data_IF_392904085237
#
_entry.id   IF_392904085237
#
_cell.length_a   1.000
_cell.length_b   1.000
_cell.length_c   1.000
_cell.angle_alpha   90.00
_cell.angle_beta   90.00
_cell.angle_gamma   90.00
#
_symmetry.space_group_name_H-M   'P 1'
#
loop_
_entity.id
_entity.type
_entity.pdbx_description
1 polymer ?
#
# COMPACT_ATOMS: atom_id res chain seq x y z
N UNK A 1 -15.59 -23.28 -5.00
CA UNK A 1 -14.84 -23.69 -6.10
C UNK A 1 -15.21 -22.48 -6.94
N UNK A 2 -13.81 -21.17 -7.31
CA UNK A 2 -13.88 -20.40 -8.01
C UNK A 2 -13.90 -20.79 -9.76
N UNK A 3 -14.28 -20.93 -10.76
CA UNK A 3 -14.81 -21.34 -12.12
C UNK A 3 -13.65 -20.96 -12.44
N UNK A 4 -12.81 -21.92 -12.89
CA UNK A 4 -11.13 -21.39 -14.17
C UNK A 4 -11.73 -21.20 -15.39
N UNK A 5 -12.87 -20.83 -15.68
CA UNK A 5 -13.35 -19.98 -17.07
C UNK A 5 -13.48 -18.04 -16.25
N UNK A 6 -12.84 -17.78 -15.36
CA UNK A 6 -13.35 -16.77 -15.61
C UNK A 6 -12.23 -16.17 -15.75
N UNK A 7 -11.96 -15.12 -16.60
CA UNK A 7 -11.25 -13.81 -16.72
C UNK A 7 -10.74 -13.17 -15.99
N UNK A 8 -9.83 -12.53 -15.42
CA UNK A 8 -9.35 -11.66 -14.28
C UNK A 8 -10.30 -10.75 -15.11
N UNK A 9 -10.69 -9.36 -13.90
CA UNK A 9 -10.89 -8.77 -14.45
C UNK A 9 -9.56 -7.31 -14.82
N UNK A 10 -9.27 -6.92 -16.11
CA UNK A 10 -8.48 -5.91 -15.86
C UNK A 10 -9.01 -4.26 -16.01
N UNK A 11 -8.64 -3.59 -15.11
CA UNK A 11 -9.05 -2.24 -15.13
C UNK A 11 -8.22 -1.31 -15.63
N UNK A 12 -8.29 -0.66 -16.79
CA UNK A 12 -7.66 0.62 -17.27
C UNK A 12 -7.80 2.11 -16.99
N UNK A 13 -6.75 2.65 -16.26
CA UNK A 13 -6.65 3.71 -15.31
C UNK A 13 -6.58 4.72 -16.33
N UNK A 14 -7.88 5.34 -17.00
CA UNK A 14 -7.92 6.49 -17.95
C UNK A 14 -7.89 7.51 -17.12
N UNK A 15 -6.80 8.58 -17.30
CA UNK A 15 -6.30 9.99 -16.63
C UNK A 15 -6.07 10.67 -17.93
N UNK A 16 -6.47 9.92 -18.80
CA UNK A 16 -6.04 10.94 -20.24
C UNK A 16 -6.58 12.35 -20.35
N UNK A 17 -7.85 12.63 -20.09
CA UNK A 17 -9.08 14.01 -19.95
C UNK A 17 -8.20 14.66 -18.89
N UNK A 18 -7.86 14.48 -17.85
CA UNK A 18 -7.23 15.02 -16.82
C UNK A 18 -5.78 15.64 -17.40
N UNK A 19 -5.38 14.49 -18.16
CA UNK A 19 -3.54 14.88 -18.01
C UNK A 19 -3.39 15.87 -19.24
N UNK A 20 -4.48 16.02 -20.59
CA UNK A 20 -4.66 17.01 -21.62
C UNK A 20 -4.57 18.44 -20.91
N UNK A 21 -5.12 18.31 -20.07
CA UNK A 21 -5.15 20.19 -19.54
C UNK A 21 -4.54 20.37 -18.94
N UNK A 22 -3.23 19.51 -18.50
CA UNK A 22 -1.76 20.51 -17.56
C UNK A 22 -0.88 20.97 -18.70
N UNK A 23 -0.56 21.99 -18.41
CA UNK A 23 0.64 22.56 -18.74
C UNK A 23 2.14 21.84 -18.93
N UNK A 24 3.10 22.32 -19.37
CA UNK A 24 4.71 21.45 -19.88
C UNK A 24 5.02 21.97 -18.32
N UNK A 25 4.93 22.76 -17.54
CA UNK A 25 5.29 22.64 -15.84
C UNK A 25 4.71 21.28 -15.02
N UNK A 26 3.18 21.74 -15.06
CA UNK A 26 2.64 20.32 -14.08
C UNK A 26 3.06 19.31 -14.98
N UNK A 27 2.78 18.95 -16.43
CA UNK A 27 3.24 17.85 -16.45
C UNK A 27 4.84 16.78 -16.31
N UNK A 28 5.79 17.73 -16.27
CA UNK A 28 6.81 17.90 -15.95
C UNK A 28 7.18 17.65 -14.35
N UNK A 29 6.11 18.03 -13.64
CA UNK A 29 5.98 18.30 -12.00
C UNK A 29 5.28 16.58 -11.92
N UNK A 30 4.56 16.21 -12.27
CA UNK A 30 3.77 15.03 -12.36
C UNK A 30 4.44 13.80 -12.84
N UNK A 31 5.38 14.04 -13.92
CA UNK A 31 6.27 12.90 -14.66
C UNK A 31 7.26 12.61 -13.32
N UNK A 32 8.33 13.72 -12.61
CA UNK A 32 8.97 13.65 -11.58
C UNK A 32 8.55 12.61 -10.63
N UNK A 33 7.27 13.23 -10.26
CA UNK A 33 6.96 12.15 -8.60
C UNK A 33 6.31 10.97 -9.64
N UNK A 34 5.82 10.89 -10.15
CA UNK A 34 5.92 9.49 -11.03
C UNK A 34 6.60 8.38 -10.99
N UNK A 35 7.91 8.90 -11.30
CA UNK A 35 9.59 8.22 -11.87
C UNK A 35 9.77 8.12 -10.24
N UNK A 36 9.50 8.89 -9.21
CA UNK A 36 9.86 8.83 -7.88
C UNK A 36 9.01 7.66 -6.83
N UNK A 37 7.61 7.63 -7.61
CA UNK A 37 7.06 6.87 -7.07
C UNK A 37 7.42 5.36 -7.12
N UNK A 38 7.42 4.98 -8.68
CA UNK A 38 7.92 3.95 -9.34
C UNK A 38 9.71 3.53 -8.89
N UNK A 39 10.57 4.24 -8.55
CA UNK A 39 11.67 3.56 -7.78
C UNK A 39 11.87 3.29 -6.53
N UNK A 40 10.70 3.15 -6.16
CA UNK A 40 10.18 3.11 -4.92
C UNK A 40 9.73 1.86 -4.78
N UNK A 41 9.01 1.20 -5.69
CA UNK A 41 8.00 0.19 -6.17
C UNK A 41 8.35 -1.15 -5.74
N UNK A 42 10.15 -1.60 -6.15
CA UNK A 42 10.72 -2.24 -5.91
C UNK A 42 10.56 -3.40 -4.41
N UNK A 43 10.36 -1.73 -3.04
CA UNK A 43 10.48 -1.97 -1.95
C UNK A 43 9.64 -2.62 -1.60
N UNK A 44 8.63 -2.81 -2.22
CA UNK A 44 7.08 -3.35 -1.62
C UNK A 44 7.08 -5.01 -1.88
N UNK A 45 8.13 -5.46 -2.98
CA UNK A 45 8.67 -6.75 -2.51
C UNK A 45 8.93 -7.43 -1.85
N UNK A 46 10.11 -7.17 -1.59
CA UNK A 46 10.88 -7.51 -0.56
C UNK A 46 10.31 -7.29 0.58
N UNK A 47 8.96 -6.52 1.08
CA UNK A 47 8.52 -6.20 2.49
C UNK A 47 7.54 -7.74 2.36
N UNK A 48 6.88 -7.94 0.70
CA UNK A 48 5.74 -9.36 0.51
C UNK A 48 6.09 -10.28 1.44
N UNK A 49 7.49 -10.61 0.58
CA UNK A 49 8.02 -12.08 0.77
C UNK A 49 9.45 -12.05 -0.24
N UNK A 50 10.00 -13.26 0.48
CA UNK A 50 11.69 -13.60 0.20
C UNK A 50 11.43 -13.90 -1.58
N UNK A 51 10.38 -14.58 -2.23
CA UNK A 51 10.27 -15.21 -3.27
C UNK A 51 9.64 -13.68 -4.29
N UNK A 52 9.10 -12.98 -3.84
CA UNK A 52 8.61 -11.70 -4.42
C UNK A 52 9.44 -10.54 -5.29
N UNK A 53 10.92 -10.46 -4.50
CA UNK A 53 11.77 -9.79 -5.87
C UNK A 53 12.65 -10.88 -6.69
N UNK A 54 12.76 -11.58 -6.08
CA UNK A 54 13.52 -12.89 -7.56
C UNK A 54 12.31 -13.02 -8.12
N UNK A 55 10.85 -13.44 -8.06
CA UNK A 55 9.99 -13.79 -9.32
C UNK A 55 9.81 -12.03 -10.13
N UNK A 56 9.61 -10.87 -9.42
CA UNK A 56 10.25 -9.88 -10.29
C UNK A 56 11.09 -9.36 -11.01
N UNK A 57 12.34 -9.98 -10.80
CA UNK A 57 13.74 -10.12 -11.80
C UNK A 57 13.04 -11.06 -12.70
N UNK A 58 12.79 -12.32 -12.39
CA UNK A 58 12.21 -13.13 -13.50
C UNK A 58 11.21 -12.32 -14.55
N UNK A 59 10.33 -12.15 -14.00
CA UNK A 59 9.52 -11.80 -15.16
C UNK A 59 10.11 -10.35 -15.56
N UNK A 60 10.82 -9.48 -15.08
CA UNK A 60 11.26 -8.63 -15.76
C UNK A 60 12.29 -9.12 -17.35
N UNK A 61 13.02 -10.02 -16.71
CA UNK A 61 13.75 -10.83 -17.51
C UNK A 61 12.90 -11.60 -18.73
N UNK A 62 11.99 -12.29 -18.36
CA UNK A 62 11.44 -13.36 -19.62
C UNK A 62 10.56 -11.97 -20.17
N UNK A 63 9.24 -11.16 -20.27
CA UNK A 63 9.15 -10.13 -20.53
C UNK A 63 10.08 -9.33 -22.05
N UNK A 64 10.82 -8.81 -21.45
CA UNK A 64 12.00 -8.02 -22.12
C UNK A 64 13.03 -8.85 -23.17
N UNK A 65 13.32 -9.81 -22.79
CA UNK A 65 13.76 -10.69 -23.88
C UNK A 65 12.62 -10.92 -25.13
N UNK A 66 11.31 -10.52 -25.44
CA UNK A 66 10.87 -10.70 -26.63
C UNK A 66 11.29 -9.56 -27.62
N UNK A 67 11.72 -9.79 -28.51
CA UNK A 67 11.65 -8.38 -29.12
C UNK A 67 11.51 -8.56 -30.83
N UNK A 68 10.54 -8.01 -31.25
CA UNK A 68 9.30 -6.79 -30.64
C UNK A 68 8.69 -7.92 -29.72
N UNK A 69 8.02 -7.07 -28.36
CA UNK A 69 7.59 -7.57 -27.67
C UNK A 69 5.81 -8.36 -28.62
N UNK A 70 5.92 -7.79 -29.50
CA UNK A 70 4.12 -8.12 -30.15
C UNK A 70 4.30 -9.82 -30.98
N UNK A 71 5.46 -9.84 -30.57
CA UNK A 71 5.78 -11.51 -31.55
C UNK A 71 6.06 -12.24 -30.39
N UNK A 72 5.98 -12.27 -29.06
CA UNK A 72 6.39 -12.77 -28.16
C UNK A 72 5.47 -14.14 -27.70
N UNK A 73 4.41 -14.26 -28.01
CA UNK A 73 3.40 -15.33 -28.15
C UNK A 73 3.74 -16.03 -29.22
N UNK A 74 4.30 -15.82 -30.60
CA UNK A 74 4.36 -16.57 -31.71
C UNK A 74 6.01 -17.22 -31.36
N UNK A 75 6.77 -16.58 -31.03
CA UNK A 75 8.05 -16.77 -30.29
C UNK A 75 8.20 -17.91 -29.31
N UNK A 76 6.85 -17.97 -28.39
CA UNK A 76 7.33 -18.88 -26.98
C UNK A 76 6.43 -20.27 -27.94
N UNK A 77 5.51 -19.83 -28.89
CA UNK A 77 4.99 -21.35 -29.39
C UNK A 77 5.75 -22.01 -30.30
N UNK A 78 6.78 -21.34 -31.04
CA UNK A 78 7.78 -21.97 -31.45
C UNK A 78 9.01 -22.30 -30.99
N UNK A 79 9.03 -21.58 -29.54
CA UNK A 79 9.84 -22.62 -28.63
C UNK A 79 9.91 -23.36 -27.99
N UNK A 80 8.30 -23.87 -27.68
CA UNK A 80 7.74 -25.17 -27.49
C UNK A 80 6.30 -25.21 -27.70
N UNK A 81 5.98 -25.91 -29.33
CA UNK A 81 5.07 -26.25 -29.69
C UNK A 81 4.12 -26.72 -29.00
N UNK A 82 4.75 -27.42 -27.41
CA UNK A 82 3.50 -27.84 -26.67
C UNK A 82 2.59 -27.04 -25.52
N UNK A 83 3.22 -25.97 -25.53
CA UNK A 83 2.35 -24.85 -24.37
C UNK A 83 1.28 -24.58 -25.01
N UNK A 84 0.02 -24.79 -24.61
CA UNK A 84 -1.17 -24.47 -25.05
C UNK A 84 -1.63 -23.25 -24.90
N UNK A 85 -2.62 -22.41 -25.51
CA UNK A 85 -3.10 -21.23 -25.28
C UNK A 85 -3.27 -21.12 -23.37
N UNK A 86 -3.90 -22.50 -23.56
CA UNK A 86 -4.65 -21.80 -22.04
C UNK A 86 -3.37 -21.69 -20.75
N UNK A 87 -2.33 -23.04 -20.83
CA UNK A 87 -1.12 -22.71 -20.02
C UNK A 87 -0.86 -21.47 -20.48
N UNK A 88 -0.70 -20.84 -21.49
CA UNK A 88 -0.01 -19.44 -21.71
C UNK A 88 -1.20 -18.20 -20.83
N UNK A 89 -2.33 -18.38 -21.20
CA UNK A 89 -3.55 -17.53 -20.43
C UNK A 89 -3.30 -17.77 -19.01
N UNK A 90 -3.17 -19.04 -18.30
CA UNK A 90 -2.83 -19.31 -16.67
C UNK A 90 -1.70 -18.44 -16.14
N UNK A 91 -0.38 -18.69 -16.74
CA UNK A 91 0.70 -17.63 -16.77
C UNK A 91 0.34 -16.53 -16.49
N UNK A 92 -0.17 -15.74 -17.63
CA UNK A 92 -0.35 -14.27 -18.16
C UNK A 92 -1.22 -14.04 -16.57
N UNK A 93 -2.37 -14.79 -16.40
CA UNK A 93 -3.17 -14.48 -15.04
C UNK A 93 -2.44 -14.41 -14.09
N UNK A 94 -1.84 -15.28 -13.72
CA UNK A 94 -0.82 -15.29 -12.25
C UNK A 94 0.30 -14.12 -12.35
N UNK A 95 0.83 -13.72 -13.49
CA UNK A 95 1.74 -12.71 -13.58
C UNK A 95 1.02 -11.22 -13.52
N UNK A 96 -0.16 -11.19 -13.69
CA UNK A 96 -1.13 -9.71 -13.33
C UNK A 96 -1.37 -9.76 -12.18
N UNK A 97 -1.66 -11.42 -11.09
CA UNK A 97 -2.29 -10.80 -9.78
C UNK A 97 -0.84 -10.71 -9.17
N UNK A 98 0.66 -11.23 -9.65
CA UNK A 98 1.62 -10.77 -8.67
C UNK A 98 1.71 -9.30 -8.73
N UNK A 99 1.61 -8.28 -9.75
CA UNK A 99 1.86 -7.26 -10.24
C UNK A 99 0.96 -6.69 -9.66
N UNK A 100 -0.47 -7.05 -9.63
CA UNK A 100 -1.56 -6.06 -8.83
C UNK A 100 -0.94 -6.02 -7.16
N UNK A 101 -0.81 -7.10 -6.68
CA UNK A 101 -0.22 -7.03 -5.28
C UNK A 101 0.81 -6.98 -5.12
N UNK A 102 2.04 -6.09 -5.75
CA UNK A 102 3.30 -6.36 -5.82
C UNK A 102 4.00 -7.19 -4.71
N UNK A 103 3.64 -8.91 -5.46
CA UNK A 103 3.99 -9.91 -4.84
C UNK A 103 3.17 -11.36 -5.29
N UNK A 104 3.59 -11.99 -4.20
CA UNK A 104 2.91 -13.40 -4.44
C UNK A 104 2.39 -14.15 -3.29
N UNK A 105 1.71 -12.88 -2.71
CA UNK A 105 0.74 -12.95 -1.36
C UNK A 105 -0.64 -12.01 -1.76
N UNK A 106 -1.40 -11.80 -1.29
CA UNK A 106 -2.55 -11.18 -1.43
C UNK A 106 -2.16 -9.84 -0.51
N UNK A 107 -2.80 -8.97 -1.29
CA UNK A 107 -2.54 -7.79 -0.02
C UNK A 107 -3.76 -7.39 0.92
N UNK A 108 -4.60 -8.20 0.83
CA UNK A 108 -5.53 -7.87 1.87
C UNK A 108 -5.95 -9.46 1.62
N UNK A 109 -5.77 -9.86 3.05
CA UNK A 109 -6.14 -11.74 3.48
C UNK A 109 -4.85 -12.90 3.40
N UNK A 110 -3.60 -11.52 3.10
CA UNK A 110 -2.17 -12.44 3.22
C UNK A 110 -1.89 -13.76 3.11
N UNK A 111 -2.50 -14.45 2.28
CA UNK A 111 -3.12 -16.09 1.41
C UNK A 111 -1.56 -15.50 0.54
N UNK A 112 -1.19 -16.73 0.28
CA UNK A 112 -0.32 -16.74 -1.35
C UNK A 112 -1.33 -17.57 -2.23
N UNK A 113 -1.03 -16.26 -3.27
CA UNK A 113 -1.08 -16.41 -4.54
C UNK A 113 -0.66 -17.69 -5.46
N UNK A 114 -1.18 -18.81 -5.59
CA UNK A 114 -1.18 -20.10 -6.27
C UNK A 114 -1.40 -19.78 -7.68
N UNK A 115 0.30 -20.11 -8.47
CA UNK A 115 -0.44 -20.36 -9.92
C UNK A 115 -1.74 -21.85 -10.34
N UNK A 116 -2.41 -21.62 -10.82
CA UNK A 116 -3.45 -22.49 -11.65
C UNK A 116 -2.45 -23.54 -12.73
N UNK A 117 -1.25 -23.14 -12.93
CA UNK A 117 -0.48 -23.53 -14.01
C UNK A 117 0.43 -24.37 -13.42
N UNK A 118 0.73 -25.63 -13.63
CA UNK A 118 1.49 -26.88 -13.05
C UNK A 118 3.12 -26.49 -13.23
N UNK A 119 3.76 -27.00 -11.77
CA UNK A 119 5.00 -26.05 -12.20
C UNK A 119 6.23 -26.23 -13.64
N UNK A 120 6.15 -27.46 -14.01
CA UNK A 120 6.79 -28.19 -15.54
C UNK A 120 5.98 -27.08 -16.39
N UNK A 121 5.17 -26.69 -16.56
CA UNK A 121 4.05 -25.89 -17.56
C UNK A 121 4.47 -24.71 -17.38
N UNK A 122 5.00 -23.66 -15.97
CA UNK A 122 5.29 -22.62 -15.82
C UNK A 122 6.77 -23.05 -16.03
N UNK A 123 7.72 -23.29 -16.01
CA UNK A 123 9.14 -23.45 -16.08
C UNK A 123 9.42 -23.97 -17.83
N UNK A 124 8.25 -24.59 -18.26
CA UNK A 124 8.91 -25.13 -19.99
C UNK A 124 8.29 -23.44 -20.58
N UNK A 125 7.56 -22.55 -19.86
CA UNK A 125 7.48 -21.14 -20.72
C UNK A 125 8.61 -20.48 -20.20
N UNK A 126 9.16 -20.61 -18.97
CA UNK A 126 10.56 -19.51 -18.69
C UNK A 126 11.62 -19.92 -19.91
N UNK A 127 11.78 -21.17 -19.91
CA UNK A 127 12.68 -22.09 -20.96
C UNK A 127 12.86 -21.15 -21.89
N UNK A 128 11.10 -20.88 -22.84
CA UNK A 128 11.31 -19.94 -23.96
C UNK A 128 11.76 -18.78 -23.98
N UNK A 129 11.97 -18.07 -22.86
CA UNK A 129 12.79 -16.85 -23.10
C UNK A 129 14.28 -17.07 -23.60
N UNK A 130 14.42 -16.06 -24.35
CA UNK A 130 15.71 -15.83 -25.07
C UNK A 130 17.22 -16.07 -24.02
N UNK A 131 16.41 -15.48 -22.87
CA UNK A 131 17.59 -15.42 -21.79
C UNK A 131 17.43 -15.90 -20.87
N UNK A 132 16.45 -17.36 -20.67
CA UNK A 132 16.32 -18.01 -19.74
C UNK A 132 17.53 -18.59 -18.74
N UNK A 133 18.82 -18.39 -19.24
CA UNK A 133 20.05 -18.89 -18.76
C UNK A 133 20.19 -17.75 -17.47
N UNK A 134 19.73 -16.56 -18.25
CA UNK A 134 19.98 -15.39 -16.81
C UNK A 134 18.92 -15.34 -15.83
N UNK A 135 17.81 -16.23 -15.24
CA UNK A 135 17.16 -16.35 -14.75
C UNK A 135 17.38 -17.76 -13.88
N UNK A 136 18.02 -18.66 -14.66
CA UNK A 136 17.80 -19.90 -14.40
C UNK A 136 17.91 -20.50 -12.78
N UNK A 137 19.27 -20.26 -12.17
CA UNK A 137 19.57 -19.95 -11.13
C UNK A 137 18.32 -19.68 -9.81
N UNK A 138 18.11 -18.28 -10.13
CA UNK A 138 17.14 -17.49 -9.41
C UNK A 138 15.66 -18.22 -9.42
N UNK A 139 15.06 -19.22 -10.34
CA UNK A 139 14.05 -19.94 -10.53
C UNK A 139 14.22 -20.74 -10.09
N UNK A 140 15.02 -21.81 -9.76
CA UNK A 140 15.78 -22.72 -9.40
C UNK A 140 15.92 -22.64 -7.06
N UNK A 141 16.02 -21.57 -6.91
CA UNK A 141 16.40 -21.24 -5.42
C UNK A 141 14.68 -20.97 -5.50
N UNK A 142 13.63 -20.22 -6.06
CA UNK A 142 12.77 -20.04 -5.42
C UNK A 142 11.26 -21.23 -5.81
N UNK A 143 11.30 -22.11 -6.87
CA UNK A 143 10.51 -22.78 -7.67
C UNK A 143 9.49 -23.96 -6.45
N UNK A 144 10.34 -24.42 -5.41
CA UNK A 144 9.71 -25.21 -4.85
C UNK A 144 9.05 -24.88 -3.64
N UNK A 145 9.74 -23.40 -2.59
CA UNK A 145 8.78 -22.58 -1.88
C UNK A 145 8.16 -21.72 -2.68
N UNK A 146 7.92 -21.39 -3.32
CA UNK A 146 6.90 -20.40 -4.46
C UNK A 146 5.51 -21.82 -4.62
N UNK A 147 5.94 -22.88 -5.02
CA UNK A 147 4.30 -23.46 -5.38
C UNK A 147 3.73 -24.61 -4.29
N UNK A 148 5.10 -24.33 -2.88
CA UNK A 148 4.34 -24.58 -1.66
C UNK A 148 3.04 -23.71 -1.08
N UNK A 149 1.91 -24.66 -0.81
CA UNK A 149 0.88 -23.75 -0.20
C UNK A 149 0.83 -24.70 1.42
N UNK A 150 1.50 -25.25 1.66
CA UNK A 150 1.60 -25.82 3.08
C UNK A 150 2.38 -25.05 3.96
N UNK A 151 1.77 -24.72 5.25
CA UNK A 151 2.21 -23.92 6.37
C UNK A 151 3.94 -24.45 6.59
N UNK A 152 4.90 -23.05 6.20
CA UNK A 152 4.15 -21.98 7.06
C UNK A 152 4.26 -20.79 5.68
N UNK A 153 4.06 -21.82 4.33
CA UNK A 153 4.34 -20.68 3.54
C UNK A 153 2.84 -20.05 2.68
N UNK A 154 1.82 -20.72 2.94
CA UNK A 154 0.41 -20.40 2.59
C UNK A 154 0.27 -18.93 2.79
N UNK A 155 0.54 -18.36 4.19
CA UNK A 155 -0.15 -17.14 4.74
C UNK A 155 1.21 -16.26 5.45
N UNK A 156 1.40 -14.81 4.82
CA UNK A 156 1.91 -14.14 5.93
C UNK A 156 1.65 -14.21 7.27
N UNK A 157 2.64 -14.59 8.07
CA UNK A 157 2.08 -14.30 9.83
C UNK A 157 3.41 -14.31 10.67
N UNK A 158 3.50 -14.35 11.79
CA UNK A 158 4.40 -15.05 12.54
C UNK A 158 4.93 -16.06 12.34
N UNK A 159 5.88 -16.51 12.35
CA UNK A 159 6.67 -17.95 12.60
C UNK A 159 5.49 -18.87 13.33
N UNK A 160 6.27 -18.56 14.54
CA UNK A 160 5.09 -18.70 15.63
C UNK A 160 4.01 -19.23 15.54
N UNK A 161 2.72 -18.74 14.42
CA UNK A 161 1.82 -18.67 14.26
C UNK A 161 1.62 -19.34 13.31
N UNK A 162 2.39 -20.32 12.60
CA UNK A 162 2.91 -20.73 11.12
C UNK A 162 2.48 -20.10 9.94
N UNK A 163 2.81 -18.99 10.14
CA UNK A 163 3.83 -18.67 8.68
C UNK A 163 5.09 -17.88 8.32
N UNK A 164 5.02 -17.10 7.14
CA UNK A 164 6.13 -16.56 6.74
C UNK A 164 5.99 -14.84 6.70
N UNK A 165 6.92 -14.33 7.28
CA UNK A 165 6.86 -12.73 6.98
C UNK A 165 8.20 -12.15 6.58
N UNK A 166 8.41 -10.84 6.08
CA UNK A 166 9.78 -10.04 5.90
C UNK A 166 10.20 -9.15 6.79
N UNK A 167 9.39 -8.96 8.08
CA UNK A 167 9.04 -7.66 8.69
C UNK A 167 10.12 -7.84 9.98
N UNK A 168 9.62 -9.64 10.57
CA UNK A 168 10.59 -10.30 11.52
C UNK A 168 11.53 -11.46 11.17
N UNK A 169 12.51 -11.35 11.65
CA UNK A 169 13.61 -12.22 10.96
C UNK A 169 14.33 -13.21 12.22
N UNK A 170 14.29 -14.49 12.35
CA UNK A 170 15.81 -14.70 12.61
C UNK A 170 15.04 -15.46 13.50
N UNK A 171 13.46 -15.98 13.77
CA UNK A 171 12.47 -16.69 14.27
C UNK A 171 12.57 -15.96 16.19
N UNK A 172 11.91 -14.69 15.45
CA UNK A 172 11.60 -13.49 16.70
C UNK A 172 10.57 -13.50 17.62
N UNK A 173 10.62 -14.42 18.73
CA UNK A 173 8.83 -14.28 18.85
C UNK A 173 7.81 -12.72 19.27
N UNK A 174 6.66 -12.82 19.09
CA UNK A 174 5.93 -12.10 19.26
C UNK A 174 6.01 -11.10 20.70
N UNK A 175 6.69 -11.99 21.44
CA UNK A 175 7.00 -11.45 23.17
C UNK A 175 8.03 -10.40 23.08
N UNK A 176 9.14 -11.18 22.10
CA UNK A 176 10.40 -10.33 21.97
C UNK A 176 10.26 -9.20 21.15
N UNK A 177 9.53 -9.19 19.98
CA UNK A 177 9.00 -7.54 19.15
C UNK A 177 8.09 -7.13 20.14
N UNK A 178 7.57 -7.37 20.92
CA UNK A 178 7.09 -5.94 21.74
C UNK A 178 7.64 -5.49 22.82
N UNK A 179 8.39 -6.41 23.45
CA UNK A 179 9.55 -5.87 24.09
C UNK A 179 10.47 -4.82 23.53
N UNK A 180 11.03 -5.24 21.83
CA UNK A 180 11.70 -4.44 21.21
C UNK A 180 10.62 -2.82 20.86
N UNK A 181 9.29 -3.14 20.73
CA UNK A 181 8.71 -1.72 19.77
C UNK A 181 8.33 -0.98 21.65
N UNK A 182 8.50 -1.80 22.49
CA UNK A 182 8.11 -0.50 23.37
C UNK A 182 9.53 0.17 24.00
N UNK A 183 10.90 -0.39 23.60
CA UNK A 183 11.96 0.30 23.70
C UNK A 183 12.24 1.30 22.71
N UNK A 184 11.36 1.02 21.38
CA UNK A 184 11.45 2.23 20.04
C UNK A 184 10.97 3.11 21.05
N UNK A 185 9.79 2.94 21.67
CA UNK A 185 8.53 3.99 22.27
C UNK A 185 9.21 4.91 23.36
N UNK A 186 9.98 4.19 24.35
CA UNK A 186 10.78 4.89 25.26
C UNK A 186 11.42 5.47 24.61
N UNK A 187 12.00 5.67 23.30
CA UNK A 187 12.70 6.38 22.79
C UNK A 187 12.54 7.13 21.64
N UNK A 188 10.90 7.48 21.64
CA UNK A 188 10.32 8.06 20.70
C UNK A 188 10.66 7.88 19.23
N UNK A 189 11.04 6.78 19.15
CA UNK A 189 11.60 5.90 17.79
C UNK A 189 10.30 5.28 17.27
N UNK A 190 10.01 6.15 16.21
CA UNK A 190 9.08 5.62 15.26
C UNK A 190 9.10 4.57 14.20
N UNK A 191 8.65 2.63 14.04
CA UNK A 191 9.21 2.12 13.96
C UNK A 191 8.76 1.88 12.28
N UNK A 192 7.61 2.99 12.09
CA UNK A 192 7.17 2.24 10.86
C UNK A 192 8.30 1.90 9.42
N UNK A 193 9.15 2.63 9.35
CA UNK A 193 10.41 2.67 8.83
C UNK A 193 11.29 1.31 8.88
N UNK A 194 10.88 0.62 10.06
CA UNK A 194 11.58 -0.43 10.30
C UNK A 194 11.37 -2.08 9.59
N UNK A 195 12.23 -2.72 9.79
CA UNK A 195 12.63 -4.00 10.16
C UNK A 195 13.28 -4.69 11.62
N UNK A 196 12.90 -5.82 11.66
CA UNK A 196 13.40 -6.54 12.76
C UNK A 196 14.18 -7.92 12.88
N UNK A 197 14.94 -8.05 13.16
CA UNK A 197 15.92 -9.33 12.97
C UNK A 197 16.49 -9.85 14.60
N UNK A 198 16.20 -11.18 15.18
CA UNK A 198 16.68 -12.17 15.90
C UNK A 198 18.20 -12.52 15.32
N UNK A 199 19.09 -12.25 16.01
CA UNK A 199 20.67 -12.68 15.62
C UNK A 199 21.00 -13.65 17.08
N UNK A 200 22.12 -13.99 16.90
CA UNK A 200 22.47 -15.23 17.73
C UNK A 200 22.74 -14.48 18.74
N UNK A 201 22.70 -14.89 19.76
CA UNK A 201 23.00 -14.38 21.46
C UNK A 201 21.98 -13.76 21.70
N UNK A 202 20.50 -13.66 21.59
CA UNK A 202 19.09 -12.98 22.22
C UNK A 202 19.59 -11.54 21.80
N UNK A 203 20.31 -11.64 20.83
CA UNK A 203 20.73 -9.86 20.36
C UNK A 203 19.36 -9.45 19.02
N UNK A 204 19.56 -8.24 19.09
CA UNK A 204 17.94 -7.80 17.93
C UNK A 204 18.73 -6.37 17.12
N UNK A 205 18.62 -6.81 15.63
CA UNK A 205 19.18 -5.67 14.68
C UNK A 205 17.77 -4.55 14.29
N UNK A 206 17.74 -3.57 14.94
CA UNK A 206 17.12 -2.72 13.83
C UNK A 206 17.29 -2.31 12.90
N UNK A 207 16.41 -2.81 11.43
CA UNK A 207 17.20 -2.40 9.89
C UNK A 207 16.34 -1.05 10.01
N UNK A 208 16.85 -0.03 9.47
CA UNK A 208 16.27 1.31 9.25
C UNK A 208 16.06 1.70 7.29
N UNK A 209 14.91 2.18 7.45
CA UNK A 209 15.15 2.71 5.84
C UNK A 209 15.40 3.55 5.68
N UNK A 210 16.97 4.23 4.91
CA UNK A 210 17.53 5.71 4.57
C UNK A 210 18.31 4.88 3.58
N UNK A 211 18.78 6.30 3.32
CA UNK A 211 20.31 6.76 2.32
C UNK A 211 21.27 7.03 3.18
N UNK A 212 21.59 7.65 3.88
CA UNK A 212 22.67 7.68 5.08
C UNK A 212 22.83 6.39 5.68
N UNK A 213 23.70 5.84 5.74
CA UNK A 213 24.23 4.57 6.38
C UNK A 213 25.12 4.64 7.58
N UNK A 214 24.52 4.19 8.61
CA UNK A 214 25.20 3.98 9.85
C UNK A 214 24.71 3.25 10.44
N UNK A 215 25.72 2.61 11.94
CA UNK A 215 25.59 1.84 13.24
C UNK A 215 25.26 2.47 13.99
N UNK A 216 24.46 2.01 15.04
CA UNK A 216 24.21 2.58 16.29
C UNK A 216 23.95 1.53 17.77
N UNK A 217 24.51 1.23 18.42
CA UNK A 217 24.52 0.49 19.49
C UNK A 217 23.77 0.90 20.50
N UNK A 218 22.42 1.06 20.36
CA UNK A 218 21.55 1.15 21.46
C UNK A 218 21.46 0.78 22.97
N UNK A 219 21.81 -0.77 23.03
CA UNK A 219 21.85 -1.35 24.14
C UNK A 219 22.96 -2.31 24.12
N UNK A 220 23.12 -3.42 25.22
CA UNK A 220 23.96 -4.47 24.96
C UNK A 220 23.19 -5.15 24.15
N UNK A 221 22.17 -5.44 23.66
CA UNK A 221 21.15 -6.28 23.15
C UNK A 221 20.77 -5.97 21.61
N UNK A 222 20.50 -4.32 21.48
CA UNK A 222 19.23 -3.96 20.65
C UNK A 222 20.51 -3.02 19.32
N UNK A 223 21.03 -3.11 18.59
CA UNK A 223 21.56 -2.80 17.62
C UNK A 223 21.06 -1.72 16.28
N UNK A 224 20.95 -0.59 16.12
CA UNK A 224 20.18 0.13 14.64
C UNK A 224 21.25 -0.05 13.66
N UNK A 225 20.59 -0.59 12.61
CA UNK A 225 21.49 -0.29 11.17
C UNK A 225 20.55 0.16 10.22
N UNK A 226 21.08 1.85 9.53
CA UNK A 226 20.65 2.56 9.04
C UNK A 226 21.07 2.22 7.49
N UNK A 227 20.32 2.79 6.18
CA UNK A 227 20.65 2.14 4.87
C UNK A 227 20.01 1.23 4.25
N UNK A 228 19.14 0.70 5.20
CA UNK A 228 18.45 -0.04 4.43
C UNK A 228 17.33 0.08 3.21
N UNK A 229 17.31 -0.32 2.13
CA UNK A 229 16.55 0.70 0.65
C UNK A 229 17.39 1.69 -0.02
N UNK A 230 18.90 1.54 0.52
CA UNK A 230 19.38 2.94 0.60
C UNK A 230 19.12 3.02 -1.00
N UNK A 231 19.78 2.46 -1.55
CA UNK A 231 19.50 2.15 -3.25
C UNK A 231 18.64 2.69 -4.08
N UNK A 232 17.76 2.18 -3.86
CA UNK A 232 15.77 2.75 -4.14
C UNK A 232 15.94 3.95 -3.74
N UNK A 233 15.68 4.45 -2.55
CA UNK A 233 15.25 5.30 -1.63
C UNK A 233 16.32 7.15 -2.05
N UNK A 234 17.71 6.23 -2.72
CA UNK A 234 18.48 7.66 -3.33
C UNK A 234 17.97 8.07 -4.87
N UNK A 235 17.27 7.08 -5.40
CA UNK A 235 16.82 7.13 -6.57
C UNK A 235 15.02 7.81 -6.62
N UNK A 236 14.64 7.36 -5.65
CA UNK A 236 13.50 8.52 -5.50
C UNK A 236 13.85 9.95 -5.17
N UNK A 237 14.78 9.99 -4.03
CA UNK A 237 15.21 11.61 -3.67
C UNK A 237 15.83 11.89 -4.83
N UNK A 238 15.79 12.03 -5.85
CA UNK A 238 16.97 12.10 -7.26
C UNK A 238 15.67 12.48 -7.99
N UNK A 239 14.63 12.14 -7.96
CA UNK A 239 13.49 12.52 -8.61
C UNK A 239 12.92 13.34 -8.07
N UNK A 240 12.86 13.28 -6.47
CA UNK A 240 11.95 14.42 -5.86
C UNK A 240 12.65 15.94 -5.46
N UNK A 241 14.25 15.71 -6.06
CA UNK A 241 14.80 16.91 -6.75
C UNK A 241 14.58 17.26 -7.59
N UNK A 242 14.06 16.95 -8.61
CA UNK A 242 13.79 16.73 -10.05
C UNK A 242 12.02 17.87 -10.08
N UNK A 243 11.37 16.87 -9.15
CA UNK A 243 10.18 17.39 -9.24
C UNK A 243 10.11 18.67 -8.02
N UNK A 244 10.80 19.07 -7.45
CA UNK A 244 11.19 20.75 -7.05
C UNK A 244 10.94 21.96 -7.31
N UNK A 245 11.84 21.72 -9.24
CA UNK A 245 12.07 22.81 -9.76
C UNK A 245 10.49 23.03 -10.57
N UNK A 246 9.50 22.05 -10.52
CA UNK A 246 8.14 22.23 -11.02
C UNK A 246 7.23 22.40 -10.42
N UNK A 247 6.98 22.71 -8.89
CA UNK A 247 6.43 22.99 -7.75
C UNK A 247 5.54 24.15 -7.91
N UNK A 248 3.99 24.02 -7.73
CA UNK A 248 3.14 24.70 -7.86
C UNK A 248 3.64 26.51 -7.29
N UNK A 249 3.43 25.84 -5.64
CA UNK A 249 4.12 26.43 -4.45
C UNK A 249 4.49 26.08 -3.43
N UNK A 250 5.56 27.15 -2.56
CA UNK A 250 6.30 27.17 -1.75
C UNK A 250 6.07 25.95 -0.67
N UNK A 251 4.57 25.74 -0.51
CA UNK A 251 4.34 24.56 0.68
C UNK A 251 4.59 23.23 -0.20
N UNK A 252 4.29 22.95 -1.10
CA UNK A 252 4.37 21.77 -1.88
C UNK A 252 6.00 21.65 -1.68
N UNK A 253 6.52 22.52 -2.21
CA UNK A 253 8.17 22.78 -2.37
C UNK A 253 8.85 21.95 -0.78
N UNK A 254 8.15 22.99 0.38
CA UNK A 254 8.59 23.27 1.43
C UNK A 254 8.23 21.21 1.64
N UNK A 255 7.15 20.32 1.50
CA UNK A 255 6.41 19.22 1.41
C UNK A 255 7.41 18.08 0.60
N UNK A 256 8.33 18.89 -0.30
CA UNK A 256 9.07 17.55 -1.18
C UNK A 256 10.46 17.83 -0.73
N UNK A 257 11.42 18.91 0.19
CA UNK A 257 12.21 18.96 0.56
C UNK A 257 12.24 18.35 2.23
N UNK A 258 11.29 18.06 2.96
CA UNK A 258 11.04 17.01 4.44
C UNK A 258 10.40 15.37 3.88
N UNK A 259 10.04 15.22 2.54
CA UNK A 259 10.21 13.98 1.91
C UNK A 259 11.59 13.46 1.52
N UNK A 260 12.23 14.43 0.99
CA UNK A 260 14.14 14.02 0.69
C UNK A 260 14.78 13.61 2.15
N UNK A 261 14.47 14.96 2.98
CA UNK A 261 15.21 14.72 4.00
C UNK A 261 14.85 13.45 5.37
N UNK A 262 13.69 13.17 5.31
CA UNK A 262 12.84 11.95 5.76
C UNK A 262 13.72 10.75 5.34
N UNK A 263 13.95 10.45 3.99
CA UNK A 263 14.40 9.12 2.80
C UNK A 263 15.82 9.68 3.42
N UNK A 264 16.10 10.53 3.37
CA UNK A 264 17.93 10.94 3.70
C UNK A 264 18.27 9.93 4.84
N UNK A 265 17.63 10.66 6.05
CA UNK A 265 18.00 10.15 7.11
C UNK A 265 17.36 8.98 7.93
N UNK A 266 16.09 8.70 7.42
CA UNK A 266 15.21 7.37 7.91
C UNK A 266 14.48 8.68 8.87
N UNK A 267 14.12 9.51 9.14
CA UNK A 267 13.49 10.22 10.34
C UNK A 267 11.91 9.89 9.52
N UNK A 268 11.43 9.40 10.63
CA UNK A 268 9.85 9.17 10.27
C UNK A 268 8.94 10.93 10.92
N UNK A 269 9.78 11.30 12.08
CA UNK A 269 9.55 12.81 12.18
C UNK A 269 9.27 13.68 11.03
N UNK A 270 10.50 13.71 10.11
CA UNK A 270 10.39 14.45 8.74
C UNK A 270 9.20 14.23 7.93
N UNK A 271 8.80 12.71 8.14
CA UNK A 271 7.64 12.37 6.90
C UNK A 271 6.65 13.08 7.69
N UNK A 272 6.11 12.93 9.34
CA UNK A 272 4.90 13.51 9.75
C UNK A 272 5.63 15.44 9.16
N UNK A 273 5.87 15.89 9.41
CA UNK A 273 6.76 17.12 9.09
C UNK A 273 6.36 17.26 7.66
N UNK A 274 6.73 16.03 6.45
CA UNK A 274 5.92 16.61 4.89
C UNK A 274 4.79 16.23 5.13
N UNK A 275 3.68 15.10 6.07
CA UNK A 275 2.17 15.54 5.59
C UNK A 275 1.50 16.58 6.54
N UNK A 276 2.25 17.44 7.49
CA UNK A 276 1.71 18.73 8.01
C UNK A 276 1.17 19.52 6.89
N UNK A 277 2.90 20.04 5.62
CA UNK A 277 2.52 20.55 4.70
C UNK A 277 1.45 19.70 3.94
N UNK A 278 1.58 18.30 3.53
CA UNK A 278 0.70 17.87 2.60
C UNK A 278 -0.63 18.63 2.59
N UNK A 279 -1.29 18.50 3.84
CA UNK A 279 -2.77 18.72 4.90
C UNK A 279 -3.19 20.34 4.25
N UNK A 280 -2.18 20.58 4.38
CA UNK A 280 -2.19 22.58 4.15
C UNK A 280 -2.32 22.93 2.76
N UNK A 281 -1.67 22.23 1.70
CA UNK A 281 -2.24 22.18 0.18
C UNK A 281 -3.20 22.09 0.25
N UNK A 282 -4.42 23.10 -0.29
CA UNK A 282 -5.71 22.77 -0.61
C UNK A 282 -5.79 22.75 -2.18
N UNK A 283 -6.64 21.66 -2.76
CA UNK A 283 -6.95 21.69 -3.87
C UNK A 283 -5.92 21.67 -4.71
N UNK A 284 -5.13 20.61 -4.44
CA UNK A 284 -3.73 21.13 -5.38
C UNK A 284 -4.12 20.27 -6.92
N UNK A 285 -3.47 20.87 -7.72
CA UNK A 285 -3.69 20.02 -9.04
C UNK A 285 -3.27 18.64 -9.52
N UNK A 286 -2.04 18.45 -8.54
CA UNK A 286 -1.57 17.29 -9.44
C UNK A 286 -1.30 16.92 -7.26
N UNK A 287 -1.75 15.54 -7.18
CA UNK A 287 -1.58 15.26 -5.98
C UNK A 287 -0.81 13.51 -5.79
N UNK A 288 0.31 14.11 -4.73
CA UNK A 288 0.86 13.10 -4.28
C UNK A 288 0.79 12.40 -2.45
N UNK A 289 1.43 10.88 -2.53
CA UNK A 289 1.65 10.80 -1.43
C UNK A 289 3.00 9.73 -1.57
N UNK A 290 4.02 9.71 -0.96
CA UNK A 290 5.21 9.01 -0.82
C UNK A 290 5.98 8.80 0.35
N UNK A 291 5.92 7.15 1.18
CA UNK A 291 6.28 6.98 2.25
C UNK A 291 5.92 5.28 2.50
N UNK A 292 6.20 5.32 3.97
CA UNK A 292 5.79 3.88 4.82
C UNK A 292 4.32 4.43 5.11
N UNK A 293 3.40 3.95 4.54
CA UNK A 293 1.68 4.28 4.60
C UNK A 293 0.81 3.60 5.46
N UNK A 294 0.81 1.98 4.94
CA UNK A 294 0.28 1.44 5.30
C UNK A 294 0.96 0.00 6.00
N UNK A 295 0.07 -0.40 7.46
CA UNK A 295 0.56 -1.78 7.48
C UNK A 295 0.03 -3.01 7.75
N UNK A 296 -0.73 -3.38 6.60
CA UNK A 296 -1.56 -4.70 6.47
C UNK A 296 -0.66 -5.59 6.02
N UNK A 297 0.74 -5.41 5.27
CA UNK A 297 1.17 -6.17 5.65
C UNK A 297 2.11 -7.35 6.73
N UNK A 298 2.26 -6.06 7.47
CA UNK A 298 2.98 -6.49 9.18
C UNK A 298 2.32 -7.52 9.48
N UNK A 299 2.38 -8.78 10.13
CA UNK A 299 1.87 -9.74 10.84
C UNK A 299 1.20 -8.38 12.29
N UNK A 300 2.26 -7.76 12.83
CA UNK A 300 2.12 -7.24 14.02
C UNK A 300 0.80 -6.08 13.69
N UNK A 301 0.80 -5.18 12.38
CA UNK A 301 0.40 -3.99 12.28
C UNK A 301 1.02 -2.51 12.54
N UNK A 302 2.12 -3.05 13.11
CA UNK A 302 3.25 -2.07 13.43
C UNK A 302 4.19 -1.35 12.24
N UNK A 303 4.68 -2.25 11.09
CA UNK A 303 5.26 -1.63 10.38
C UNK A 303 5.06 -1.29 9.02
N UNK A 304 4.99 -0.21 8.72
CA UNK A 304 4.91 0.36 7.21
C UNK A 304 5.53 -0.42 5.88
N UNK A 305 4.69 -0.27 5.20
CA UNK A 305 5.42 -0.42 3.45
C UNK A 305 5.46 0.28 2.38
N UNK A 306 5.90 0.70 1.67
CA UNK A 306 6.14 1.35 1.07
C UNK A 306 4.73 2.03 0.13
N UNK A 307 4.55 3.31 -0.18
CA UNK A 307 3.38 3.63 -0.75
C UNK A 307 3.86 4.77 -1.33
N UNK A 308 3.31 5.22 -2.99
CA UNK A 308 3.76 6.24 -3.93
C UNK A 308 2.69 6.41 -4.34
N UNK A 309 2.04 7.41 -4.50
CA UNK A 309 1.26 7.77 -5.65
C UNK A 309 1.46 8.92 -6.46
N UNK A 310 0.72 9.29 -7.71
CA UNK A 310 0.02 10.36 -8.23
C UNK A 310 -0.72 10.50 -8.90
N UNK A 311 -1.63 11.20 -8.75
CA UNK A 311 -2.96 11.42 -9.31
C UNK A 311 -3.53 12.94 -9.63
N UNK A 312 -4.48 13.05 -10.44
CA UNK A 312 -4.90 14.26 -11.10
C UNK A 312 -5.97 14.79 -10.44
N UNK A 313 -6.58 16.12 -9.75
CA UNK A 313 -7.59 16.20 -9.13
C UNK A 313 -8.75 16.61 -10.34
N UNK A 314 -9.77 16.00 -10.02
CA UNK A 314 -11.30 16.39 -10.67
C UNK A 314 -11.83 17.12 -10.34
N UNK A 315 -12.01 18.41 -10.63
CA UNK A 315 -12.54 19.52 -10.32
C UNK A 315 -13.94 19.70 -9.89
N UNK A 316 -14.51 19.01 -11.27
CA UNK A 316 -15.98 18.61 -11.22
C UNK A 316 -16.77 17.72 -10.79
N UNK A 317 -15.90 16.38 -9.68
CA UNK A 317 -16.10 15.30 -9.19
C UNK A 317 -15.77 15.75 -7.72
N UNK A 318 -14.71 16.79 -7.79
CA UNK A 318 -14.71 17.25 -6.14
C UNK A 318 -15.88 18.19 -5.90
N UNK A 319 -16.16 18.47 -6.54
CA UNK A 319 -17.33 19.66 -6.10
C UNK A 319 -18.87 19.22 -5.68
N UNK A 320 -18.76 17.77 -6.19
CA UNK A 320 -19.84 16.80 -5.55
C UNK A 320 -19.39 16.54 -3.65
N UNK A 321 -18.27 16.18 -3.57
CA UNK A 321 -18.06 15.96 -2.37
C UNK A 321 -18.51 16.97 -1.46
N UNK A 322 -17.96 18.26 -1.81
CA UNK A 322 -18.48 19.68 -0.96
C UNK A 322 -19.14 19.92 -0.45
N UNK A 323 -20.21 19.72 -1.16
CA UNK A 323 -21.76 19.32 -0.28
C UNK A 323 -21.73 18.32 0.75
N UNK A 324 -20.93 16.90 0.78
CA UNK A 324 -21.39 16.11 2.27
C UNK A 324 -20.53 16.66 2.67
N UNK A 325 -19.34 17.06 2.78
CA UNK A 325 -18.15 18.23 3.37
C UNK A 325 -18.95 18.90 4.50
N UNK A 326 -19.90 20.10 3.65
CA UNK A 326 -20.36 20.97 4.59
C UNK A 326 -21.45 20.39 5.33
N UNK A 327 -21.89 19.37 5.05
CA UNK A 327 -23.05 18.73 6.19
C UNK A 327 -22.24 17.70 6.95
N UNK A 328 -21.23 17.45 6.96
CA UNK A 328 -20.99 16.36 7.83
C UNK A 328 -21.31 16.40 9.15
N UNK A 329 -20.58 17.60 10.04
CA UNK A 329 -21.37 17.86 11.49
C UNK A 329 -23.17 17.05 11.35
N UNK A 330 -24.08 17.78 10.87
CA UNK A 330 -25.29 17.67 11.02
C UNK A 330 -25.34 15.81 10.39
N UNK A 331 -24.72 15.12 9.79
CA UNK A 331 -24.95 13.76 9.41
C UNK A 331 -24.06 13.09 10.79
N UNK A 332 -23.20 13.33 11.35
CA UNK A 332 -22.57 12.97 12.50
C UNK A 332 -23.14 12.87 13.64
N UNK A 333 -23.96 14.08 14.05
CA UNK A 333 -25.11 14.49 15.28
C UNK A 333 -26.41 13.29 14.78
N UNK A 334 -26.34 12.71 14.01
CA UNK A 334 -27.70 11.42 13.76
C UNK A 334 -26.81 10.23 14.13
N UNK A 335 -25.50 9.89 14.14
CA UNK A 335 -25.46 8.83 14.20
C UNK A 335 -25.78 8.14 15.61
N UNK A 336 -25.90 6.49 16.09
CA UNK A 336 -26.93 5.83 17.16
C UNK A 336 -25.82 5.49 18.38
N UNK A 337 -24.46 5.99 18.47
CA UNK A 337 -24.08 6.12 19.41
C UNK A 337 -23.67 7.12 20.09
N UNK A 338 -23.15 7.27 21.65
CA UNK A 338 -22.54 7.90 22.32
C UNK A 338 -21.41 8.55 21.87
N UNK A 339 -21.69 10.39 21.88
CA UNK A 339 -20.68 11.15 22.18
C UNK A 339 -19.89 10.81 22.19
N UNK A 340 -18.94 10.19 23.42
CA UNK A 340 -18.58 9.71 23.93
C UNK A 340 -17.20 9.56 22.85
N UNK A 341 -17.63 8.56 22.00
CA UNK A 341 -17.37 7.47 20.50
C UNK A 341 -16.76 8.66 19.38
N UNK A 342 -17.25 9.96 19.89
CA UNK A 342 -16.72 11.06 18.74
C UNK A 342 -15.51 12.13 19.27
N UNK A 343 -14.89 12.64 17.93
CA UNK A 343 -13.98 13.40 18.14
C UNK A 343 -14.54 14.88 18.95
N UNK A 344 -13.79 15.58 20.17
CA UNK A 344 -14.45 16.85 20.32
C UNK A 344 -14.87 17.65 19.37
N UNK A 345 -14.08 17.76 18.46
CA UNK A 345 -14.15 18.72 17.32
C UNK A 345 -14.15 18.24 16.00
N UNK A 346 -15.27 18.11 15.10
CA UNK A 346 -14.98 17.79 13.99
C UNK A 346 -13.73 19.07 12.53
N UNK A 347 -12.47 18.19 12.63
CA UNK A 347 -11.78 19.32 11.70
C UNK A 347 -12.83 18.78 9.97
N UNK A 348 -12.84 19.51 9.47
CA UNK A 348 -13.56 19.60 8.17
C UNK A 348 -11.97 19.11 7.27
N UNK A 349 -12.10 18.08 6.98
CA UNK A 349 -11.22 17.60 5.67
C UNK A 349 -11.21 18.30 4.51
N UNK A 350 -10.09 18.33 3.29
CA UNK A 350 -10.10 18.31 2.25
C UNK A 350 -10.98 17.01 1.42
N UNK A 351 -11.93 17.09 0.49
CA UNK A 351 -12.22 15.68 0.03
C UNK A 351 -12.14 15.60 -1.61
N UNK A 352 -11.30 14.89 -1.85
CA UNK A 352 -10.76 15.29 -3.16
C UNK A 352 -11.13 14.16 -3.92
N UNK A 353 -11.54 14.26 -5.69
CA UNK A 353 -11.79 13.37 -6.55
C UNK A 353 -10.22 13.57 -7.14
N UNK A 354 -10.17 12.33 -7.66
CA UNK A 354 -8.72 12.34 -8.17
C UNK A 354 -8.86 10.90 -9.12
N UNK A 355 -7.98 11.39 -10.58
CA UNK A 355 -7.60 10.01 -11.12
C UNK A 355 -6.38 10.12 -11.46
N UNK A 356 -6.34 9.11 -10.63
CA UNK A 356 -4.85 8.23 -10.38
C UNK A 356 -4.03 8.00 -12.38
N UNK A 357 -2.75 8.63 -11.95
CA UNK A 357 -1.55 8.21 -13.17
C UNK A 357 -1.36 7.37 -12.85
N UNK A 358 -0.53 6.90 -11.27
CA UNK A 358 0.18 5.86 -10.43
C UNK A 358 -0.36 5.59 -9.36
N UNK A 359 -0.16 4.12 -9.14
CA UNK A 359 -0.26 4.01 -7.49
C UNK A 359 0.76 2.83 -7.91
N UNK A 360 2.13 3.18 -6.91
CA UNK A 360 2.77 2.07 -6.62
C UNK A 360 3.05 1.75 -5.40
N UNK A 361 2.51 0.50 -5.19
CA UNK A 361 2.13 -0.44 -3.65
C UNK A 361 1.63 -1.61 -4.10
N UNK A 362 0.99 -2.17 -2.78
CA UNK A 362 0.53 -3.63 -3.09
C UNK A 362 -0.67 -3.62 -3.72
N UNK A 363 -1.76 -2.76 -4.08
CA UNK A 363 -2.95 -2.61 -4.55
C UNK A 363 -3.25 -0.92 -4.57
N UNK A 364 -4.38 -1.03 -5.38
CA UNK A 364 -4.80 0.25 -6.20
C UNK A 364 -6.24 0.40 -5.35
N UNK A 365 -6.20 1.17 -4.12
CA UNK A 365 -7.84 1.41 -3.47
C UNK A 365 -8.29 2.48 -3.96
N UNK A 366 -9.47 2.44 -3.74
CA UNK A 366 -10.66 3.44 -4.37
C UNK A 366 -10.92 4.51 -3.61
N UNK A 367 -10.55 4.90 -1.97
CA UNK A 367 -10.89 5.82 -1.08
C UNK A 367 -9.26 5.52 -0.35
N UNK A 368 -8.90 6.54 0.17
CA UNK A 368 -7.81 6.73 1.38
C UNK A 368 -8.34 8.10 1.96
N UNK A 369 -8.15 7.42 3.40
CA UNK A 369 -8.10 8.92 4.57
C UNK A 369 -6.49 8.58 5.59
N UNK A 370 -5.99 9.43 5.11
CA UNK A 370 -4.84 10.02 5.08
C UNK A 370 -4.18 11.37 5.87
N UNK A 371 -2.94 11.87 6.63
CA UNK A 371 -2.42 10.97 6.87
C UNK A 371 -2.16 9.73 7.62
N UNK A 372 -1.96 8.44 7.77
CA UNK A 372 -2.20 7.38 8.93
C UNK A 372 -1.56 8.28 10.43
N UNK A 373 -1.00 9.36 10.72
CA UNK A 373 -0.31 9.84 11.70
C UNK A 373 -1.47 10.37 12.81
N UNK A 374 -1.79 9.77 13.99
CA UNK A 374 -2.92 10.09 14.75
C UNK A 374 -2.25 11.64 15.39
N UNK A 375 -1.27 12.20 15.54
CA UNK A 375 -0.89 13.18 16.01
C UNK A 375 -1.32 14.45 14.94
N UNK A 376 -0.78 14.16 13.92
CA UNK A 376 -0.94 14.99 12.47
C UNK A 376 -2.50 15.07 12.52
N UNK A 377 -3.10 14.45 11.91
CA UNK A 377 -4.61 13.98 12.04
C UNK A 377 -5.28 15.35 13.03
N UNK A 378 -5.06 14.91 14.75
CA UNK A 378 -5.44 15.75 15.38
C UNK A 378 -5.52 17.02 15.67
N UNK A 379 -4.00 17.37 15.22
CA UNK A 379 -3.45 18.75 14.68
C UNK A 379 -3.34 19.59 13.49
N UNK A 380 -3.30 18.85 12.75
CA UNK A 380 -3.24 19.72 11.20
C UNK A 380 -4.16 19.19 10.54
N UNK A 381 -4.86 17.80 10.71
CA UNK A 381 -6.40 17.83 10.12
C UNK A 381 -5.38 16.24 9.24
N UNK A 382 -6.29 16.23 8.37
CA UNK A 382 -6.47 14.46 7.14
C UNK A 382 -6.89 15.36 5.54
N UNK A 383 -6.24 14.94 4.74
CA UNK A 383 -7.24 14.29 3.72
C UNK A 383 -8.09 13.54 3.38
N UNK A 384 -9.56 13.26 2.75
CA UNK A 384 -10.21 12.40 2.16
C UNK A 384 -10.14 12.17 0.75
N UNK A 385 -9.45 10.83 0.09
CA UNK A 385 -9.20 11.09 -1.06
C UNK A 385 -10.29 10.10 -1.77
N UNK A 386 -10.86 10.44 -2.98
CA UNK A 386 -11.64 9.37 -3.98
C UNK A 386 -11.02 8.80 -5.37
N UNK A 387 -10.59 8.06 -5.22
CA UNK A 387 -9.65 7.62 -6.49
C UNK A 387 -11.01 7.11 -7.78
N UNK A 388 -11.36 8.43 -8.29
CA UNK A 388 -12.33 7.79 -9.45
C UNK A 388 -12.15 7.37 -10.48
N UNK A 389 -11.10 7.10 -10.95
CA UNK A 389 -10.99 6.30 -12.52
C UNK A 389 -10.84 4.33 -11.99
N UNK A 390 -10.28 4.35 -10.23
CA UNK A 390 -9.95 2.90 -9.94
C UNK A 390 -10.86 2.19 -9.05
N UNK A 391 -12.07 2.67 -9.83
CA UNK A 391 -13.25 2.12 -9.46
C UNK A 391 -14.16 0.95 -10.17
N UNK A 392 -14.19 -0.10 -9.48
CA UNK A 392 -14.71 -1.15 -10.41
C UNK A 392 -15.85 -0.76 -11.48
N UNK A 393 -15.73 -1.43 -12.39
CA UNK A 393 -16.66 -1.59 -13.82
C UNK A 393 -17.77 -2.52 -13.13
N UNK A 394 -19.19 -2.54 -13.22
CA UNK A 394 -20.12 -3.51 -12.52
C UNK A 394 -20.67 -3.94 -14.37
N UNK A 395 -20.12 -5.20 -14.48
CA UNK A 395 -20.92 -5.80 -15.93
C UNK A 395 -21.75 -6.64 -15.55
N UNK A 396 -22.06 -7.50 -16.23
CA UNK A 396 -23.33 -8.55 -16.22
C UNK A 396 -22.34 -10.30 -16.03
N UNK A 397 -21.07 -10.11 -16.76
CA UNK A 397 -20.03 -10.91 -17.01
C UNK A 397 -19.54 -10.99 -15.51
N UNK A 398 -19.58 -9.82 -14.78
CA UNK A 398 -18.79 -9.71 -13.08
C UNK A 398 -19.96 -10.31 -12.37
N UNK A 399 -21.07 -10.41 -12.73
CA UNK A 399 -22.03 -10.36 -11.14
C UNK A 399 -22.92 -11.60 -10.91
N UNK A 400 -21.38 -12.54 -11.53
CA UNK A 400 -22.54 -14.11 -11.14
C UNK A 400 -22.50 -14.94 -10.14
N UNK A 401 -22.43 -13.55 -9.38
CA UNK A 401 -23.10 -14.21 -7.79
C UNK A 401 -24.20 -13.51 -7.43
N UNK A 402 -24.87 -12.88 -8.29
CA UNK A 402 -26.02 -11.84 -8.09
C UNK A 402 -27.24 -12.70 -8.90
N UNK A 403 -28.60 -12.80 -8.40
CA UNK A 403 -29.37 -13.36 -9.54
C UNK A 403 -29.93 -12.07 -10.50
N UNK A 404 -30.61 -12.39 -11.53
CA UNK A 404 -30.45 -11.98 -13.07
C UNK A 404 -31.07 -10.65 -13.10
N UNK A 405 -32.38 -10.26 -12.29
CA UNK A 405 -32.90 -9.28 -11.46
C UNK A 405 -32.15 -8.78 -10.81
N UNK A 406 -31.32 -8.57 -9.74
CA UNK A 406 -30.44 -7.68 -9.48
C UNK A 406 -29.05 -7.08 -10.40
N UNK A 407 -28.71 -7.77 -11.43
CA UNK A 407 -27.68 -7.57 -11.90
C UNK A 407 -27.86 -6.28 -12.64
N UNK A 408 -28.86 -5.90 -13.07
CA UNK A 408 -28.99 -4.69 -13.67
C UNK A 408 -29.22 -3.52 -13.15
N UNK A 409 -29.79 -3.68 -11.66
CA UNK A 409 -29.40 -2.72 -10.63
C UNK A 409 -28.38 -1.98 -10.43
N UNK A 410 -27.32 -3.61 -10.18
CA UNK A 410 -25.79 -3.37 -9.65
C UNK A 410 -25.17 -2.59 -10.99
N UNK A 411 -25.37 -3.33 -12.65
CA UNK A 411 -24.71 -2.33 -13.37
C UNK A 411 -24.71 -0.80 -13.79
N UNK A 412 -26.18 -0.73 -13.24
CA UNK A 412 -27.07 0.83 -13.32
C UNK A 412 -26.08 1.69 -11.98
N UNK A 413 -26.69 0.77 -11.05
CA UNK A 413 -26.68 1.94 -9.81
C UNK A 413 -25.32 1.53 -8.74
N UNK A 414 -24.62 0.47 -9.43
CA UNK A 414 -23.80 0.10 -8.31
C UNK A 414 -22.06 1.09 -8.15
N UNK A 415 -21.68 1.94 -9.10
CA UNK A 415 -20.73 2.62 -9.22
C UNK A 415 -21.16 3.70 -8.96
N UNK A 416 -22.19 4.34 -8.97
CA UNK A 416 -22.69 5.85 -8.30
C UNK A 416 -22.97 5.28 -6.25
N UNK A 417 -23.63 3.96 -6.46
CA UNK A 417 -23.53 4.13 -4.60
C UNK A 417 -22.11 3.44 -3.97
N UNK A 418 -21.56 2.58 -4.69
CA UNK A 418 -19.85 2.74 -4.22
C UNK A 418 -19.53 3.75 -3.75
N UNK A 419 -19.56 5.02 -4.66
CA UNK A 419 -19.07 6.51 -4.70
C UNK A 419 -19.29 7.00 -3.00
N UNK A 420 -20.84 6.92 -3.40
CA UNK A 420 -21.67 7.42 -1.93
C UNK A 420 -21.12 6.42 -1.06
N UNK A 421 -20.69 5.22 -0.80
CA UNK A 421 -20.48 4.60 0.39
C UNK A 421 -18.85 4.62 0.45
N UNK A 422 -18.02 4.59 0.02
CA UNK A 422 -16.43 5.38 0.12
C UNK A 422 -16.35 6.43 0.61
N UNK A 423 -17.11 7.59 0.04
CA UNK A 423 -17.36 8.95 0.66
C UNK A 423 -18.14 8.90 2.27
N UNK A 424 -18.89 8.18 2.40
CA UNK A 424 -19.14 8.21 3.84
C UNK A 424 -18.33 7.74 4.76
N UNK A 425 -17.34 6.27 4.36
CA UNK A 425 -16.73 5.75 4.94
C UNK A 425 -15.45 6.86 5.50
N UNK A 426 -15.03 7.65 4.48
CA UNK A 426 -13.66 8.14 4.30
C UNK A 426 -14.43 9.52 5.30
N UNK A 427 -15.13 10.19 4.93
CA UNK A 427 -15.46 11.90 5.54
C UNK A 427 -15.96 11.06 7.14
N UNK A 428 -17.04 10.14 7.25
CA UNK A 428 -18.08 10.10 8.35
C UNK A 428 -17.13 8.79 9.30
N UNK A 429 -16.74 7.86 8.93
CA UNK A 429 -16.26 6.60 9.18
C UNK A 429 -14.78 7.26 9.48
N UNK A 430 -13.67 7.37 9.42
CA UNK A 430 -12.38 7.95 9.35
C UNK A 430 -12.67 9.28 10.20
N UNK A 431 -13.23 10.08 9.76
CA UNK A 431 -13.63 11.78 10.12
C UNK A 431 -14.25 11.78 11.95
N UNK A 432 -15.32 11.04 11.89
CA UNK A 432 -15.77 11.22 13.30
C UNK A 432 -15.46 10.83 14.75
N UNK A 433 -14.91 9.21 14.44
CA UNK A 433 -14.57 8.49 15.62
C UNK A 433 -12.84 8.94 16.41
N UNK A 434 -13.17 9.18 18.30
CA UNK A 434 -12.07 8.92 18.58
C UNK A 434 -11.77 7.62 19.07
N UNK A 435 -10.17 7.87 18.67
CA UNK A 435 -9.52 6.53 19.12
C UNK A 435 -9.26 6.98 20.93
N UNK A 436 -9.60 5.40 21.36
CA UNK A 436 -9.60 5.57 22.64
C UNK A 436 -8.35 5.27 23.04
N UNK A 437 -7.65 5.95 24.14
CA UNK A 437 -6.09 5.64 24.10
C UNK A 437 -5.85 5.95 25.67
N UNK A 438 -5.07 5.47 26.01
CA UNK A 438 -4.10 5.53 27.50
C UNK A 438 -3.39 7.24 27.28
N UNK A 439 -3.26 8.01 28.03
CA UNK A 439 -2.39 9.10 27.73
C UNK A 439 -1.35 8.89 29.00
N UNK A 440 -1.22 8.12 29.75
CA UNK A 440 -0.19 8.35 31.05
C UNK A 440 -0.67 7.05 31.63
N UNK A 441 0.09 7.18 32.94
CA UNK A 441 -0.33 6.22 34.41
C UNK A 441 -1.44 6.65 34.54
N UNK A 442 -2.48 5.91 34.36
CA UNK A 442 -4.08 5.97 34.61
C UNK A 442 -4.69 7.11 34.21
N UNK A 443 -4.48 7.81 33.00
CA UNK A 443 -5.06 8.88 32.31
C UNK A 443 -5.36 8.38 31.03
N UNK A 444 -6.64 9.22 30.55
CA UNK A 444 -7.42 8.10 29.32
C UNK A 444 -8.02 9.67 28.92
N UNK A 445 -7.89 9.83 27.33
CA UNK A 445 -8.61 10.73 26.78
C UNK A 445 -9.99 10.37 26.88
N UNK A 446 -10.78 9.81 27.71
CA UNK A 446 -12.21 9.43 27.61
C UNK A 446 -12.48 9.22 29.00
N UNK A 447 -13.58 9.21 29.30
CA UNK A 447 -14.19 9.31 31.05
C UNK A 447 -14.25 7.62 31.15
N UNK A 448 -13.35 6.66 32.20
CA UNK A 448 -13.37 5.65 32.43
C UNK A 448 -14.44 5.47 33.14
N UNK A 449 -14.56 3.87 33.22
CA UNK A 449 -16.06 3.69 33.37
C UNK A 449 -17.56 4.52 33.38
N UNK A 450 -17.14 4.96 31.94
CA UNK A 450 -18.20 6.28 31.55
C UNK A 450 -18.87 6.11 30.47
N UNK A 451 -17.94 5.04 29.14
CA UNK A 451 -18.44 5.28 28.30
C UNK A 451 -18.55 3.94 28.03
N UNK A 452 -19.87 3.02 27.65
CA UNK A 452 -20.17 1.94 27.73
C UNK A 452 -20.15 1.62 26.23
N UNK A 453 -19.75 0.54 25.88
CA UNK A 453 -19.86 -0.45 24.64
C UNK A 453 -21.05 -1.15 24.05
N UNK A 454 -21.52 -0.45 23.22
CA UNK A 454 -23.06 -0.62 22.83
C UNK A 454 -23.30 -1.91 22.29
N UNK A 455 -22.09 -3.00 22.48
CA UNK A 455 -22.26 -4.63 21.93
C UNK A 455 -22.50 -5.68 23.05
N UNK A 456 -21.82 -5.28 23.82
CA UNK A 456 -21.24 -6.26 25.93
C UNK A 456 -21.93 -5.06 26.35
N UNK A 457 -22.37 -3.98 26.45
CA UNK A 457 -23.41 -3.35 27.34
C UNK A 457 -22.24 -3.24 29.07
N UNK A 458 -21.11 -3.40 28.87
CA UNK A 458 -19.84 -2.88 29.96
C UNK A 458 -18.99 -1.69 29.70
N UNK A 459 -18.45 -1.16 30.50
CA UNK A 459 -17.64 0.20 30.07
C UNK A 459 -16.21 -0.37 29.16
N UNK A 460 -16.15 0.41 28.57
CA UNK A 460 -14.90 0.16 27.19
C UNK A 460 -13.56 0.00 27.97
N UNK A 461 -13.28 0.13 29.08
CA UNK A 461 -12.16 0.19 29.81
C UNK A 461 -11.97 -1.15 30.60
N UNK A 462 -12.94 -2.35 30.41
CA UNK A 462 -13.38 -3.19 31.04
C UNK A 462 -13.01 -4.71 29.73
N UNK A 463 -12.91 -3.79 28.52
CA UNK A 463 -12.59 -5.41 27.88
C UNK A 463 -10.98 -5.38 27.64
#
# INVERSE_FOLDING_TARGET
MIDSKSTIPVLNLNFKDAFVQLNDKEKNYAYALYKACWEGAPIVFFQVSYESPILFVIFQNFFSSFKPFTEMYTQIKKGNPNITDEDLKQFIEFVGKFYSNSGNYESFGKRKIMPELPIEKFEDILKTSPTYKEIEELWNKIKKTFYDNSAPFSTINLEEKGGKNSYYLGGISEEEIKMVDKFLQEKNIDPLNTRLMKVKGDKYVVLIGSIDTKTEQWTDKITAYYGEFSSFLSRINKHLEEAKKYCYNETEKKMLDLYIESFKTGSIEKHKDSQRQWVKDKNPLIETNIGWIETYIDPMGVRGYYEGFVALTDKEKSKKFNTLVSNAEKLISTFPWDKGFEKPEFKSPDFIALDVLCFASDSCPIGINIPNYQDVQETDGFKNISLSNAYPSFKPSNLRFCKQEDQEVLVQYGKPAMVLMVAGHELLGHGSGLLLRQTGENQYNFEKGKLINPLTNQPVDKL
#
